data_IF_328222351412
#
_entry.id   IF_328222351412
#
_cell.length_a   1.000
_cell.length_b   1.000
_cell.length_c   1.000
_cell.angle_alpha   90.00
_cell.angle_beta   90.00
_cell.angle_gamma   90.00
#
_symmetry.space_group_name_H-M   'P 1'
#
loop_
_entity.id
_entity.type
_entity.pdbx_description
1 polymer ?
#
# COMPACT_ATOMS: atom_id res chain seq x y z
N UNK A 1 21.56 1.26 5.34
CA UNK A 1 20.42 1.27 3.98
C UNK A 1 19.35 1.10 4.33
N UNK A 2 18.75 2.94 4.49
CA UNK A 2 17.36 3.46 4.92
C UNK A 2 17.24 3.09 3.38
N UNK A 3 15.80 2.52 2.85
CA UNK A 3 15.21 2.38 1.64
C UNK A 3 13.55 2.78 1.74
N UNK A 4 13.63 4.05 2.66
CA UNK A 4 12.35 4.68 2.57
C UNK A 4 12.66 5.56 1.62
N UNK A 5 12.24 5.27 0.25
CA UNK A 5 11.50 5.69 -0.48
C UNK A 5 10.30 6.70 -0.37
N UNK A 6 10.33 7.87 0.20
CA UNK A 6 9.23 8.86 0.24
C UNK A 6 8.56 9.38 -0.92
N UNK A 7 7.13 9.07 -0.81
CA UNK A 7 6.61 9.70 -2.32
C UNK A 7 6.45 11.36 -1.88
N UNK A 8 7.14 12.41 -2.05
CA UNK A 8 6.78 13.61 -2.08
C UNK A 8 6.05 14.43 -2.83
N UNK A 9 4.38 14.25 -2.40
CA UNK A 9 3.90 15.15 -3.54
C UNK A 9 4.38 16.31 -3.64
N UNK A 10 4.55 16.65 -4.81
CA UNK A 10 5.23 18.27 -5.14
C UNK A 10 3.96 18.73 -5.78
N UNK A 11 3.43 19.65 -5.64
CA UNK A 11 2.33 21.17 -5.98
C UNK A 11 3.17 21.42 -6.98
N UNK A 12 3.73 21.45 -8.29
CA UNK A 12 3.97 22.09 -9.06
C UNK A 12 2.99 22.32 -10.24
N UNK A 13 2.77 23.45 -10.34
CA UNK A 13 2.38 24.14 -12.14
C UNK A 13 0.98 23.95 -12.41
N UNK A 14 0.20 24.69 -11.87
CA UNK A 14 -1.96 24.49 -12.53
C UNK A 14 -2.32 25.84 -11.86
N UNK A 15 -2.00 27.41 -11.96
CA UNK A 15 -2.56 28.16 -11.55
C UNK A 15 -4.18 28.39 -12.12
N UNK A 16 -5.06 28.28 -10.82
CA UNK A 16 -6.34 29.42 -10.57
C UNK A 16 -6.21 29.68 -9.39
N UNK A 17 -5.56 30.94 -9.21
CA UNK A 17 -5.43 31.79 -8.26
C UNK A 17 -7.56 32.13 -8.00
N UNK A 18 -7.71 31.58 -6.74
CA UNK A 18 -8.65 31.96 -5.72
C UNK A 18 -8.56 32.44 -4.39
N UNK A 19 -8.33 33.91 -4.49
CA UNK A 19 -7.31 34.68 -3.53
C UNK A 19 -8.37 33.54 -1.86
N UNK A 20 -6.94 33.87 -1.09
CA UNK A 20 -7.25 33.60 0.50
C UNK A 20 -5.70 32.91 1.30
N UNK A 21 -5.13 34.49 2.00
CA UNK A 21 -3.85 34.09 2.39
C UNK A 21 -3.03 33.63 3.53
N UNK A 22 -1.96 32.63 3.01
CA UNK A 22 -1.18 32.95 4.14
C UNK A 22 -0.69 31.65 4.54
N UNK A 23 0.14 30.96 4.31
CA UNK A 23 0.90 29.70 5.08
C UNK A 23 1.59 28.72 4.69
N UNK A 24 2.51 28.39 4.80
CA UNK A 24 4.07 27.61 4.11
C UNK A 24 2.92 25.90 3.43
N UNK A 25 4.03 26.12 2.11
CA UNK A 25 3.20 24.75 1.56
C UNK A 25 3.67 23.38 2.45
N UNK A 26 2.31 22.71 2.78
CA UNK A 26 2.50 21.85 3.62
C UNK A 26 2.59 20.54 3.02
N UNK A 27 3.64 20.11 2.57
CA UNK A 27 4.12 19.14 2.08
C UNK A 27 3.78 17.89 2.84
N UNK A 28 2.37 16.94 2.51
CA UNK A 28 2.00 15.58 2.28
C UNK A 28 2.89 14.82 2.28
N UNK A 29 2.92 13.62 3.18
CA UNK A 29 3.85 12.55 2.78
C UNK A 29 3.58 11.75 3.09
N UNK A 30 3.32 10.62 2.54
CA UNK A 30 2.78 9.01 2.20
C UNK A 30 3.89 8.35 1.87
N UNK A 31 4.14 7.85 3.58
CA UNK A 31 5.15 6.24 3.23
C UNK A 31 4.77 5.23 3.12
N UNK A 32 5.00 4.66 2.00
CA UNK A 32 5.06 2.76 1.89
C UNK A 32 5.33 2.06 2.97
N UNK A 33 3.93 2.01 3.57
CA UNK A 33 3.92 0.91 4.89
C UNK A 33 4.66 -0.29 4.80
N UNK A 34 4.52 -1.25 3.31
CA UNK A 34 5.43 -2.21 3.73
C UNK A 34 6.82 -2.08 3.89
N UNK A 35 7.44 -0.79 2.94
CA UNK A 35 8.78 -0.35 3.55
C UNK A 35 9.10 -0.34 4.50
N UNK A 36 8.50 0.79 5.21
CA UNK A 36 8.58 0.70 6.88
C UNK A 36 8.76 -0.47 7.88
N UNK A 37 7.40 -1.84 7.53
CA UNK A 37 7.41 -3.12 7.84
C UNK A 37 8.33 -3.92 7.75
N UNK A 38 9.10 -3.49 6.28
CA UNK A 38 10.37 -4.31 6.05
C UNK A 38 12.05 -3.99 6.49
N UNK A 39 12.04 -2.59 6.93
CA UNK A 39 12.83 -2.14 7.55
C UNK A 39 12.79 -2.34 9.33
N UNK A 40 11.65 -2.23 9.95
CA UNK A 40 11.31 -2.40 10.91
C UNK A 40 11.63 -4.10 11.54
N UNK A 41 11.29 -4.85 10.63
CA UNK A 41 11.45 -6.10 10.53
C UNK A 41 13.03 -6.52 10.51
N UNK A 42 13.95 -6.01 9.95
CA UNK A 42 15.55 -6.26 9.73
C UNK A 42 15.96 -5.49 10.67
N UNK A 43 15.66 -4.52 11.48
CA UNK A 43 15.89 -3.49 12.76
C UNK A 43 15.88 -4.33 14.00
N UNK A 44 14.55 -5.18 13.73
CA UNK A 44 14.27 -6.62 14.58
C UNK A 44 15.27 -7.94 14.85
N UNK A 45 15.30 -8.19 13.59
CA UNK A 45 16.37 -9.46 13.60
C UNK A 45 17.45 -9.21 13.64
N UNK A 46 18.01 -7.82 13.57
CA UNK A 46 19.73 -7.43 13.43
C UNK A 46 20.40 -7.66 14.52
N UNK A 47 19.53 -7.78 16.46
CA UNK A 47 20.16 -8.13 16.97
C UNK A 47 19.24 -8.33 17.89
N UNK A 48 20.19 -9.22 18.78
CA UNK A 48 19.17 -9.68 20.13
C UNK A 48 18.60 -8.71 21.10
N UNK A 49 16.96 -9.53 21.61
CA UNK A 49 16.17 -8.55 22.55
C UNK A 49 16.41 -8.56 23.81
N UNK A 50 17.35 -9.28 24.20
CA UNK A 50 18.14 -9.47 25.57
C UNK A 50 19.49 -9.78 25.27
N UNK A 51 20.69 -8.98 26.26
CA UNK A 51 22.27 -8.84 26.10
C UNK A 51 22.20 -10.47 27.08
N UNK A 52 23.78 -10.83 26.76
CA UNK A 52 24.12 -12.20 27.35
C UNK A 52 23.98 -11.98 28.53
N UNK A 53 23.62 -11.16 29.33
CA UNK A 53 23.45 -10.83 30.69
C UNK A 53 22.12 -11.27 31.10
N UNK A 54 21.34 -11.68 30.08
CA UNK A 54 20.14 -11.65 30.55
C UNK A 54 19.33 -10.22 30.18
N UNK A 55 19.76 -8.98 30.62
CA UNK A 55 19.47 -8.15 30.65
C UNK A 55 18.47 -7.37 28.95
N UNK A 56 17.50 -6.21 29.37
CA UNK A 56 16.86 -6.02 27.89
C UNK A 56 17.62 -5.49 27.02
N UNK A 57 18.00 -5.17 26.21
CA UNK A 57 18.50 -4.75 24.82
C UNK A 57 17.91 -3.40 24.95
N UNK A 58 18.13 -1.95 25.61
CA UNK A 58 17.73 -1.03 25.58
C UNK A 58 17.57 -0.24 24.19
N UNK A 59 19.03 -0.24 23.26
CA UNK A 59 19.66 0.14 21.99
C UNK A 59 18.85 -0.36 21.32
N UNK A 60 18.23 -1.53 21.22
CA UNK A 60 17.33 -2.14 19.94
C UNK A 60 16.06 -1.91 20.66
N UNK A 61 15.65 -1.51 21.15
CA UNK A 61 14.15 -1.16 21.26
C UNK A 61 13.83 0.99 21.27
N UNK A 62 15.06 0.96 21.47
CA UNK A 62 14.83 2.32 21.27
C UNK A 62 15.50 3.22 19.73
N UNK A 63 16.17 2.02 18.90
CA UNK A 63 16.01 2.09 17.62
C UNK A 63 14.70 2.08 16.64
N UNK A 64 14.48 1.10 17.27
CA UNK A 64 12.58 0.49 16.85
C UNK A 64 11.75 1.85 17.20
N UNK A 65 11.72 2.22 18.67
CA UNK A 65 11.02 4.15 18.83
C UNK A 65 10.99 4.84 18.01
N UNK A 66 12.22 4.98 17.97
CA UNK A 66 12.81 6.13 17.08
C UNK A 66 12.09 5.97 15.45
N UNK A 67 12.03 4.70 14.75
CA UNK A 67 11.38 4.37 13.33
C UNK A 67 9.56 4.77 13.84
N UNK A 68 9.36 4.07 14.56
CA UNK A 68 7.74 4.14 14.53
C UNK A 68 7.10 5.72 15.17
N UNK A 69 8.64 5.93 16.14
CA UNK A 69 7.52 8.14 16.39
C UNK A 69 7.73 8.65 14.80
N UNK A 70 8.85 7.94 14.21
CA UNK A 70 9.12 9.41 12.83
C UNK A 70 7.77 8.67 12.34
N UNK A 71 7.03 7.39 11.81
CA UNK A 71 5.97 7.01 11.20
C UNK A 71 4.71 8.17 11.93
N UNK A 72 4.87 8.40 12.92
CA UNK A 72 3.77 8.70 14.49
C UNK A 72 3.45 10.07 14.24
N UNK A 73 4.88 10.68 13.23
CA UNK A 73 4.89 12.06 13.25
C UNK A 73 3.98 12.68 11.68
N UNK A 74 4.62 11.64 10.88
CA UNK A 74 3.89 12.00 9.52
C UNK A 74 2.22 11.75 9.66
N UNK A 75 1.83 10.66 10.54
CA UNK A 75 0.16 10.43 10.38
C UNK A 75 -0.20 11.41 10.88
N UNK A 76 0.27 12.29 11.43
CA UNK A 76 -0.36 13.72 12.80
C UNK A 76 -0.52 14.64 11.70
N UNK A 77 0.20 14.80 10.25
CA UNK A 77 0.02 15.46 9.57
C UNK A 77 -1.10 15.89 9.26
N UNK A 78 -1.94 16.74 9.14
CA UNK A 78 -3.25 17.29 8.55
C UNK A 78 -3.18 16.91 6.57
N UNK A 79 -3.99 16.53 6.07
CA UNK A 79 -4.57 16.66 4.84
C UNK A 79 -5.19 17.95 4.90
N UNK A 80 -4.82 18.98 3.90
CA UNK A 80 -4.87 20.26 3.51
C UNK A 80 -6.31 20.25 1.98
N UNK A 81 -6.08 18.90 1.71
CA UNK A 81 -7.26 18.55 0.32
C UNK A 81 -8.86 18.20 1.15
N UNK A 82 -9.95 19.04 0.60
CA UNK A 82 -11.01 18.83 1.23
C UNK A 82 -11.38 17.98 0.44
N UNK A 83 -12.39 16.72 1.73
CA UNK A 83 -12.37 15.32 1.19
C UNK A 83 -13.94 15.73 0.45
N UNK A 84 -13.97 15.00 -0.64
CA UNK A 84 -15.23 14.33 -1.40
C UNK A 84 -15.98 13.19 -1.07
N UNK A 85 -16.82 13.08 -0.52
CA UNK A 85 -17.37 11.86 0.20
C UNK A 85 -17.55 11.40 -0.83
N UNK A 86 -18.37 11.81 -2.18
CA UNK A 86 -19.20 10.76 -2.70
C UNK A 86 -17.85 9.58 -4.14
N UNK A 87 -16.81 10.57 -4.12
CA UNK A 87 -15.46 9.54 -4.38
C UNK A 87 -14.99 9.01 -3.48
N UNK A 88 -15.10 9.33 -2.24
CA UNK A 88 -14.36 8.53 -1.44
C UNK A 88 -14.88 6.91 -1.40
N UNK A 89 -16.42 7.46 -1.19
CA UNK A 89 -17.56 5.94 -1.33
C UNK A 89 -17.41 4.83 -2.81
N UNK A 90 -17.06 6.05 -3.41
CA UNK A 90 -16.89 5.01 -4.70
C UNK A 90 -15.77 4.15 -4.88
N UNK A 91 -14.74 5.06 -4.69
CA UNK A 91 -13.09 4.16 -4.31
C UNK A 91 -13.23 3.29 -2.99
N UNK A 92 -14.00 3.17 -2.28
CA UNK A 92 -14.42 2.27 -1.26
C UNK A 92 -15.19 1.05 -1.23
N UNK A 93 -15.75 1.56 -2.33
CA UNK A 93 -17.22 0.52 -2.73
C UNK A 93 -17.38 -0.30 -3.79
N UNK A 94 -16.67 0.22 -5.03
CA UNK A 94 -16.25 0.24 -6.26
C UNK A 94 -15.75 -1.63 -6.20
N UNK A 95 -16.03 -2.57 -7.03
CA UNK A 95 -15.93 -4.18 -7.34
C UNK A 95 -14.39 -4.48 -7.10
N UNK A 96 -13.61 -4.90 -6.77
CA UNK A 96 -12.15 -5.19 -7.16
C UNK A 96 -12.31 -6.82 -7.50
N UNK A 97 -11.60 -6.94 -8.80
CA UNK A 97 -11.94 -8.52 -9.42
C UNK A 97 -10.71 -8.82 -8.76
N UNK A 98 -10.90 -10.32 -8.44
CA UNK A 98 -9.72 -11.31 -8.06
C UNK A 98 -8.98 -11.41 -9.17
N UNK A 99 -7.29 -11.67 -8.54
CA UNK A 99 -6.35 -12.01 -9.72
C UNK A 99 -7.31 -13.04 -11.13
N UNK A 100 -7.97 -14.35 -10.17
CA UNK A 100 -8.21 -15.17 -11.60
C UNK A 100 -9.74 -14.31 -12.33
N UNK A 101 -10.30 -13.54 -11.59
CA UNK A 101 -11.52 -12.79 -12.32
C UNK A 101 -10.91 -11.48 -13.14
N UNK A 102 -9.94 -11.07 -13.02
CA UNK A 102 -9.11 -10.21 -13.72
C UNK A 102 -8.47 -10.78 -14.72
N UNK A 103 -8.22 -12.22 -14.79
CA UNK A 103 -7.50 -13.14 -16.33
C UNK A 103 -9.08 -13.42 -17.03
N UNK A 104 -9.73 -13.89 -16.10
CA UNK A 104 -11.41 -13.85 -17.41
C UNK A 104 -11.78 -12.38 -18.17
N UNK A 105 -11.91 -11.94 -17.29
CA UNK A 105 -12.10 -10.49 -17.98
C UNK A 105 -11.32 -9.88 -19.62
N UNK A 106 -9.90 -10.10 -19.00
CA UNK A 106 -8.87 -10.41 -20.06
C UNK A 106 -9.25 -10.86 -21.44
N UNK A 107 -9.48 -11.90 -20.75
CA UNK A 107 -9.93 -13.21 -22.54
C UNK A 107 -11.58 -12.56 -22.79
N UNK A 108 -11.90 -12.47 -21.94
CA UNK A 108 -13.47 -12.02 -22.47
C UNK A 108 -13.08 -10.46 -23.58
N UNK A 109 -12.27 -9.48 -23.52
CA UNK A 109 -11.98 -8.11 -23.92
C UNK A 109 -11.15 -8.69 -25.23
N UNK A 110 -9.85 -9.81 -24.74
CA UNK A 110 -9.05 -10.45 -26.36
C UNK A 110 -8.65 -11.93 -25.96
N UNK A 111 -9.90 -12.49 -26.67
CA UNK A 111 -9.74 -14.02 -26.93
C UNK A 111 -8.51 -14.88 -27.51
N UNK A 112 -8.40 -15.96 -26.88
CA UNK A 112 -7.14 -16.68 -26.77
C UNK A 112 -6.58 -17.09 -28.21
N UNK A 113 -5.46 -16.77 -28.22
CA UNK A 113 -4.83 -16.31 -30.02
C UNK A 113 -3.98 -17.77 -29.86
N UNK A 114 -3.74 -18.65 -29.21
CA UNK A 114 -2.66 -19.61 -29.29
C UNK A 114 -2.98 -20.82 -28.35
N UNK A 115 -2.44 -21.91 -28.57
CA UNK A 115 -2.59 -23.13 -27.98
C UNK A 115 -2.64 -23.16 -26.35
N UNK A 116 -1.42 -22.30 -26.10
CA UNK A 116 -1.58 -21.92 -24.53
C UNK A 116 -2.31 -21.49 -23.83
N UNK A 117 -2.92 -20.33 -24.54
CA UNK A 117 -3.73 -18.96 -23.69
C UNK A 117 -4.97 -20.25 -24.09
N UNK A 118 -5.34 -20.81 -25.34
CA UNK A 118 -6.72 -22.01 -24.82
C UNK A 118 -6.69 -22.53 -23.89
N UNK A 119 -5.61 -23.31 -23.11
CA UNK A 119 -5.67 -24.10 -22.02
C UNK A 119 -5.59 -23.32 -20.71
N UNK A 120 -4.72 -22.18 -20.75
CA UNK A 120 -4.91 -21.13 -19.73
C UNK A 120 -6.55 -20.98 -19.40
N UNK A 121 -6.98 -20.31 -20.27
CA UNK A 121 -8.19 -20.11 -20.56
C UNK A 121 -9.21 -20.85 -19.57
N UNK A 122 -9.05 -22.35 -20.19
CA UNK A 122 -9.90 -23.48 -19.73
C UNK A 122 -9.39 -23.89 -18.30
N UNK A 123 -8.89 -23.66 -18.10
CA UNK A 123 -8.04 -24.04 -16.58
C UNK A 123 -8.96 -22.67 -15.56
N UNK A 124 -8.66 -21.95 -16.16
CA UNK A 124 -9.43 -20.22 -15.36
C UNK A 124 -11.00 -20.57 -15.56
N UNK A 125 -11.42 -21.00 -16.12
CA UNK A 125 -13.29 -21.10 -16.13
C UNK A 125 -13.15 -22.37 -15.15
N UNK A 126 -12.77 -23.48 -15.43
CA UNK A 126 -12.67 -24.38 -14.43
C UNK A 126 -12.62 -24.21 -12.62
N UNK A 127 -11.72 -23.50 -12.22
CA UNK A 127 -11.52 -22.71 -11.09
C UNK A 127 -12.68 -21.91 -10.67
N UNK A 128 -13.45 -21.62 -11.35
CA UNK A 128 -14.53 -20.58 -11.16
C UNK A 128 -15.78 -20.76 -11.14
N UNK A 129 -15.74 -22.71 -11.46
CA UNK A 129 -16.89 -23.23 -11.45
C UNK A 129 -17.25 -23.77 -10.11
N UNK A 130 -18.65 -23.95 -9.17
CA UNK A 130 -19.18 -24.01 -8.01
C UNK A 130 -19.02 -25.48 -7.68
N UNK A 131 -18.45 -26.55 -6.56
CA UNK A 131 -18.03 -27.59 -6.64
C UNK A 131 -19.51 -28.23 -6.99
N UNK A 132 -19.98 -29.17 -8.20
CA UNK A 132 -21.07 -30.06 -8.25
C UNK A 132 -21.50 -30.40 -7.14
N UNK A 133 -22.93 -29.60 -6.61
CA UNK A 133 -23.89 -30.15 -5.66
C UNK A 133 -24.01 -31.39 -5.40
N UNK A 134 -24.22 -32.15 -4.12
CA UNK A 134 -23.70 -33.88 -3.65
C UNK A 134 -25.08 -33.70 -3.86
N UNK A 135 -26.06 -34.52 -4.49
CA UNK A 135 -27.01 -35.45 -4.88
C UNK A 135 -27.28 -36.13 -3.66
#
# INVERSE_FOLDING_TARGET
MRLTKQLQVHTEGGHVEVGGGGGRQQKIVIPFFSLLVKDLYFLNEGCASRLPNGHINFDKFWQLAKQVTEFMAWKQVSCPFEKVNHVITHLQTTHVLTETGLALASFECEGPDNSYEKERYKNLKADTQPPPERE
#
